data_IF_672581078936
#
_entry.id   IF_672581078936
#
_cell.length_a   1.000
_cell.length_b   1.000
_cell.length_c   1.000
_cell.angle_alpha   90.00
_cell.angle_beta   90.00
_cell.angle_gamma   90.00
#
_symmetry.space_group_name_H-M   'P 1'
#
loop_
_entity.id
_entity.type
_entity.pdbx_description
1 polymer ?
#
# COMPACT_ATOMS: atom_id res chain seq x y z
N UNK A 1 -68.82 -12.03 -49.39
CA UNK A 1 -68.85 -13.76 -49.74
C UNK A 1 -68.30 -13.88 -50.75
N UNK A 2 -66.42 -14.37 -50.86
CA UNK A 2 -66.08 -15.30 -51.66
C UNK A 2 -64.62 -16.28 -50.90
N UNK A 3 -64.82 -16.99 -50.43
CA UNK A 3 -63.65 -18.48 -50.11
C UNK A 3 -62.38 -18.33 -50.96
N UNK A 4 -61.55 -18.46 -50.43
CA UNK A 4 -60.56 -20.26 -50.71
C UNK A 4 -59.11 -20.05 -50.61
N UNK A 5 -58.69 -20.70 -49.22
CA UNK A 5 -57.63 -21.11 -48.83
C UNK A 5 -56.97 -22.63 -50.18
N UNK A 6 -55.87 -22.43 -50.17
CA UNK A 6 -54.45 -23.00 -49.24
C UNK A 6 -52.95 -22.75 -50.20
N UNK A 7 -52.07 -23.27 -49.54
CA UNK A 7 -50.58 -23.65 -49.93
C UNK A 7 -49.50 -23.15 -49.46
N UNK A 8 -48.75 -24.20 -48.80
CA UNK A 8 -47.60 -24.56 -48.60
C UNK A 8 -46.61 -23.75 -47.87
N UNK A 9 -45.43 -24.22 -47.04
CA UNK A 9 -44.10 -23.61 -47.06
C UNK A 9 -43.41 -23.21 -45.56
N UNK A 10 -44.24 -24.34 -44.43
CA UNK A 10 -43.70 -24.22 -43.36
C UNK A 10 -41.83 -25.33 -43.98
N UNK A 11 -40.96 -24.25 -44.00
CA UNK A 11 -39.27 -25.00 -43.57
C UNK A 11 -38.52 -23.73 -42.30
N UNK A 12 -38.53 -24.60 -40.97
CA UNK A 12 -37.92 -24.17 -39.97
C UNK A 12 -36.62 -23.45 -40.54
N UNK A 13 -36.03 -22.91 -40.61
CA UNK A 13 -34.37 -22.63 -40.08
C UNK A 13 -33.97 -22.25 -39.13
N UNK A 14 -33.78 -23.46 -38.57
CA UNK A 14 -32.86 -23.28 -37.35
C UNK A 14 -31.78 -22.06 -37.51
N UNK A 15 -31.65 -21.18 -36.73
CA UNK A 15 -30.34 -20.14 -36.69
C UNK A 15 -29.86 -20.07 -35.66
N UNK A 16 -28.90 -20.95 -34.94
CA UNK A 16 -28.19 -20.81 -34.16
C UNK A 16 -27.65 -19.70 -33.98
N UNK A 17 -27.47 -18.51 -32.98
CA UNK A 17 -27.20 -17.28 -33.14
C UNK A 17 -26.53 -17.70 -31.66
N UNK A 18 -25.25 -18.41 -31.96
CA UNK A 18 -24.28 -18.78 -31.06
C UNK A 18 -23.65 -17.00 -30.47
N UNK A 19 -24.70 -16.54 -29.55
CA UNK A 19 -23.76 -15.29 -28.42
C UNK A 19 -22.60 -15.96 -27.89
N UNK A 20 -21.05 -15.71 -28.84
CA UNK A 20 -20.17 -16.05 -28.36
C UNK A 20 -20.07 -14.78 -27.28
N UNK A 21 -19.39 -14.85 -25.97
CA UNK A 21 -19.23 -14.37 -24.85
C UNK A 21 -17.96 -13.76 -25.47
N UNK A 22 -17.62 -12.47 -25.58
CA UNK A 22 -16.55 -11.72 -25.88
C UNK A 22 -15.44 -11.88 -24.85
N UNK A 23 -14.24 -12.73 -25.22
CA UNK A 23 -13.28 -12.88 -24.49
C UNK A 23 -12.24 -11.92 -23.46
N UNK A 24 -11.73 -12.47 -22.84
CA UNK A 24 -11.46 -11.49 -21.66
C UNK A 24 -10.53 -10.76 -22.41
N UNK A 25 -11.38 -9.03 -21.83
CA UNK A 25 -10.76 -7.86 -22.31
C UNK A 25 -9.34 -7.54 -22.38
N UNK A 26 -9.05 -7.14 -23.66
CA UNK A 26 -7.62 -6.47 -23.80
C UNK A 26 -7.19 -5.62 -23.12
N UNK A 27 -7.25 -5.54 -21.33
CA UNK A 27 -7.13 -4.62 -20.54
C UNK A 27 -5.13 -5.45 -19.94
N UNK A 28 -4.66 -5.88 -20.82
CA UNK A 28 -3.58 -6.43 -20.29
C UNK A 28 -2.27 -6.40 -20.79
N UNK A 29 -2.42 -5.47 -21.23
CA UNK A 29 -0.87 -4.78 -21.61
C UNK A 29 -0.29 -3.53 -21.54
N UNK A 30 -1.01 -3.23 -20.80
CA UNK A 30 -0.14 -1.80 -19.79
C UNK A 30 0.68 -2.33 -19.18
N UNK A 31 2.05 -1.83 -19.74
CA UNK A 31 3.94 -1.72 -18.97
C UNK A 31 3.29 -1.85 -17.67
N UNK A 32 3.27 -3.03 -16.93
CA UNK A 32 3.19 -3.13 -14.90
C UNK A 32 4.60 -1.86 -14.59
N UNK A 33 4.17 -1.06 -14.23
CA UNK A 33 4.98 -0.26 -13.15
C UNK A 33 5.62 -1.04 -11.88
N UNK A 34 6.46 -1.76 -11.89
CA UNK A 34 6.75 -2.70 -10.64
C UNK A 34 8.02 -2.76 -9.94
N UNK A 35 8.06 -2.79 -8.67
CA UNK A 35 9.05 -2.22 -7.52
C UNK A 35 9.31 -3.33 -6.95
N UNK A 36 10.36 -3.91 -6.60
CA UNK A 36 10.91 -4.65 -5.98
C UNK A 36 11.35 -4.23 -4.72
N UNK A 37 10.18 -4.94 -3.92
CA UNK A 37 10.49 -4.29 -1.86
C UNK A 37 11.23 -5.41 -1.36
N UNK A 38 12.40 -4.99 -0.30
CA UNK A 38 12.98 -6.09 0.69
C UNK A 38 12.41 -5.19 1.99
N UNK A 39 12.97 -5.98 3.13
CA UNK A 39 12.93 -5.60 4.22
C UNK A 39 14.31 -4.45 4.51
N UNK A 40 14.85 -3.61 5.15
CA UNK A 40 15.64 -2.78 5.73
C UNK A 40 16.17 -2.98 7.33
N UNK A 41 16.74 -4.04 7.35
CA UNK A 41 17.47 -4.07 8.52
C UNK A 41 18.62 -2.76 9.18
N UNK A 42 17.75 -2.35 10.73
CA UNK A 42 19.05 -1.78 11.10
C UNK A 42 19.05 -1.84 12.80
N UNK A 43 20.38 -1.87 12.98
CA UNK A 43 20.31 -2.54 14.56
C UNK A 43 20.34 -1.97 15.36
N UNK A 44 20.13 -0.57 14.90
CA UNK A 44 19.92 0.37 16.14
C UNK A 44 18.37 0.65 16.10
N UNK A 45 18.22 0.89 15.12
CA UNK A 45 16.19 1.39 15.19
C UNK A 45 15.39 0.03 15.29
N UNK A 46 15.80 -1.37 15.05
CA UNK A 46 15.28 -2.41 15.41
C UNK A 46 14.88 -2.86 16.97
N UNK A 47 16.05 -1.66 17.84
CA UNK A 47 15.79 -2.37 19.62
C UNK A 47 14.80 -1.43 19.82
N UNK A 48 14.84 0.00 19.50
CA UNK A 48 14.62 0.73 19.89
C UNK A 48 13.09 1.46 19.03
N UNK A 49 13.09 1.74 18.05
CA UNK A 49 11.71 1.54 17.29
C UNK A 49 10.31 1.09 17.59
N UNK A 50 9.39 0.92 16.81
CA UNK A 50 7.67 0.52 16.56
C UNK A 50 7.58 -0.06 15.34
N UNK A 51 7.38 -1.21 15.53
CA UNK A 51 6.21 -1.97 14.38
C UNK A 51 5.26 -0.81 13.53
N UNK A 52 5.78 -1.00 12.03
CA UNK A 52 4.58 0.14 11.22
C UNK A 52 3.52 -0.30 11.84
N UNK A 53 3.01 -1.52 12.36
CA UNK A 53 1.48 -1.57 12.24
C UNK A 53 1.46 -1.36 13.89
N UNK A 54 1.90 -0.74 14.87
CA UNK A 54 1.66 -0.63 16.10
C UNK A 54 0.76 0.79 16.32
N UNK A 55 -0.06 0.63 17.34
CA UNK A 55 -0.95 1.99 17.57
C UNK A 55 0.07 2.92 18.06
N UNK A 56 1.51 3.06 18.62
CA UNK A 56 2.06 4.41 18.78
C UNK A 56 2.60 4.86 17.08
N UNK A 57 2.87 3.96 15.90
CA UNK A 57 2.75 4.59 14.62
C UNK A 57 1.71 5.33 14.20
N UNK A 58 0.33 4.33 14.35
CA UNK A 58 -1.04 5.62 13.92
C UNK A 58 -1.02 6.59 14.49
N UNK A 59 -0.39 6.98 15.84
CA UNK A 59 -1.21 7.85 16.46
C UNK A 59 0.00 8.86 16.69
N UNK A 60 1.59 9.03 16.59
CA UNK A 60 2.36 9.71 16.29
C UNK A 60 3.20 9.98 15.22
N UNK A 61 2.83 9.31 14.03
CA UNK A 61 3.43 9.50 12.92
C UNK A 61 2.35 9.54 11.93
N UNK A 62 1.56 9.47 11.98
CA UNK A 62 0.31 9.86 11.30
C UNK A 62 0.36 11.30 10.77
N UNK A 63 0.17 12.37 11.89
CA UNK A 63 0.15 13.65 11.63
C UNK A 63 1.46 14.15 10.72
N UNK A 64 2.33 13.35 10.62
CA UNK A 64 3.67 13.57 10.25
C UNK A 64 4.31 12.79 8.89
N UNK A 65 3.43 11.82 8.55
CA UNK A 65 4.17 10.89 7.28
C UNK A 65 2.97 11.26 6.74
N UNK A 66 1.30 11.36 7.18
CA UNK A 66 -0.05 11.13 6.54
C UNK A 66 -0.47 10.08 6.50
N UNK A 67 -1.78 9.88 6.33
CA UNK A 67 -2.18 8.58 6.38
C UNK A 67 -2.01 7.83 5.28
N UNK A 68 -1.78 8.26 3.84
CA UNK A 68 -1.33 7.23 2.88
C UNK A 68 0.08 6.61 3.31
N UNK A 69 1.09 6.94 3.44
CA UNK A 69 2.05 6.88 4.00
C UNK A 69 2.52 5.53 5.21
N UNK A 70 1.44 5.81 5.86
CA UNK A 70 1.41 4.96 7.38
C UNK A 70 0.32 3.67 6.77
N UNK A 71 -0.89 3.88 5.79
CA UNK A 71 -1.11 2.55 5.21
C UNK A 71 -0.06 2.08 4.32
N UNK A 72 0.67 2.57 3.59
CA UNK A 72 1.56 2.06 2.62
C UNK A 72 2.56 1.07 3.31
N UNK A 73 3.09 1.57 4.55
CA UNK A 73 4.10 0.90 5.16
C UNK A 73 3.66 -0.27 5.85
N UNK A 74 2.44 -0.19 6.39
CA UNK A 74 1.10 -1.44 7.32
C UNK A 74 1.49 -2.74 6.38
N UNK A 75 0.68 -2.13 5.04
CA UNK A 75 0.50 -2.96 4.03
C UNK A 75 2.29 -3.87 3.27
N UNK A 76 3.35 -2.79 3.58
CA UNK A 76 4.24 -3.59 3.30
C UNK A 76 5.22 -4.32 4.12
N UNK A 77 4.81 -3.91 5.77
CA UNK A 77 5.19 -4.69 6.44
C UNK A 77 4.31 -5.99 6.62
N UNK A 78 3.40 -6.06 7.06
CA UNK A 78 2.87 -7.31 6.24
C UNK A 78 3.08 -8.37 5.19
N UNK A 79 3.29 -7.63 3.94
CA UNK A 79 3.74 -8.08 3.34
C UNK A 79 5.31 -8.69 3.41
N UNK A 80 5.97 -8.02 3.83
CA UNK A 80 7.18 -8.37 4.33
C UNK A 80 7.57 -9.50 5.52
N UNK A 81 6.29 -9.69 6.30
CA UNK A 81 6.18 -10.47 7.48
C UNK A 81 6.10 -12.00 6.39
N UNK A 82 5.53 -11.91 5.46
CA UNK A 82 4.76 -13.01 4.55
C UNK A 82 6.02 -13.38 3.62
N UNK A 83 6.48 -13.01 3.16
CA UNK A 83 7.79 -12.93 1.57
C UNK A 83 9.31 -12.15 2.57
N UNK A 84 9.89 -13.04 3.36
CA UNK A 84 10.87 -12.16 4.27
C UNK A 84 11.97 -11.98 3.23
N UNK A 85 12.17 -13.23 1.88
CA UNK A 85 13.34 -12.42 1.05
C UNK A 85 12.81 -11.42 0.13
N UNK A 86 11.70 -10.87 -0.01
CA UNK A 86 11.19 -9.81 -0.47
C UNK A 86 10.33 -9.95 -1.63
N UNK A 87 9.59 -9.19 -2.06
CA UNK A 87 8.70 -9.34 -3.24
C UNK A 87 8.32 -8.69 -4.29
N UNK A 88 8.01 -8.29 -5.36
CA UNK A 88 7.80 -7.73 -6.38
C UNK A 88 6.31 -6.70 -5.80
N UNK A 89 6.02 -5.64 -6.12
CA UNK A 89 5.10 -4.87 -6.32
C UNK A 89 4.46 -4.48 -7.20
N UNK A 90 3.61 -4.40 -7.21
CA UNK A 90 2.71 -3.38 -8.71
C UNK A 90 2.23 -2.35 -8.19
N UNK A 91 2.98 -1.47 -8.33
CA UNK A 91 2.46 0.08 -8.41
C UNK A 91 1.00 0.16 -8.69
N UNK A 92 0.43 0.21 -9.87
CA UNK A 92 -0.95 0.28 -10.24
C UNK A 92 -2.14 -0.50 -9.22
N UNK A 93 -1.54 -1.74 -8.50
CA UNK A 93 -2.59 -2.63 -7.85
C UNK A 93 -2.87 -2.33 -6.58
N UNK A 94 -1.41 -1.76 -6.39
CA UNK A 94 -1.04 -1.33 -4.80
C UNK A 94 -1.64 0.24 -4.91
N UNK A 95 -1.47 1.24 -5.44
CA UNK A 95 -2.22 2.62 -5.77
C UNK A 95 -3.68 2.00 -5.44
N UNK A 96 -4.38 1.51 -6.42
CA UNK A 96 -5.81 1.16 -6.23
C UNK A 96 -6.24 0.59 -4.75
N UNK A 97 -5.47 -0.54 -4.59
CA UNK A 97 -6.07 -0.96 -3.15
C UNK A 97 -5.60 0.43 -2.17
N UNK A 98 -5.09 1.06 -2.21
CA UNK A 98 -4.57 2.15 -1.28
C UNK A 98 -5.62 3.19 -1.33
N UNK A 99 -6.47 3.06 -2.03
CA UNK A 99 -7.42 4.37 -2.83
C UNK A 99 -6.73 5.70 -3.16
N UNK A 100 -4.94 5.55 -3.81
CA UNK A 100 -4.90 6.54 -4.82
C UNK A 100 -5.10 6.90 -5.67
N UNK A 101 -5.86 5.94 -6.30
CA UNK A 101 -6.25 5.88 -8.05
C UNK A 101 -4.80 4.71 -8.96
N UNK A 102 -5.35 5.09 -10.15
CA UNK A 102 -4.40 4.33 -11.16
C UNK A 102 -3.19 4.23 -11.73
N UNK A 103 -2.52 5.80 -11.52
CA UNK A 103 -1.49 6.65 -11.73
C UNK A 103 0.00 5.82 -11.19
N UNK A 104 0.51 6.24 -12.45
CA UNK A 104 2.16 4.94 -12.35
C UNK A 104 3.14 5.56 -12.76
N UNK A 105 3.18 7.13 -12.81
CA UNK A 105 3.79 7.58 -13.31
C UNK A 105 5.08 8.33 -12.04
N UNK A 106 5.96 9.49 -12.56
CA UNK A 106 6.73 9.95 -11.15
C UNK A 106 5.81 10.57 -10.18
N UNK A 107 4.96 11.26 -10.65
CA UNK A 107 4.02 12.23 -9.79
C UNK A 107 2.54 11.59 -9.27
N UNK A 108 2.87 10.44 -9.66
CA UNK A 108 1.24 9.08 -9.06
C UNK A 108 1.58 9.53 -7.83
N UNK A 109 0.51 9.73 -6.53
CA UNK A 109 0.45 9.61 -6.10
C UNK A 109 0.71 8.46 -4.71
N UNK A 110 0.83 7.09 -5.34
CA UNK A 110 1.92 6.20 -4.47
C UNK A 110 3.28 6.58 -4.95
N UNK A 111 3.85 7.24 -5.76
CA UNK A 111 5.04 7.53 -6.13
C UNK A 111 5.59 8.31 -5.23
N UNK A 112 4.55 9.95 -4.83
CA UNK A 112 4.62 10.67 -3.61
C UNK A 112 4.86 10.04 -2.64
N UNK A 113 4.27 9.24 -2.32
CA UNK A 113 4.02 8.44 -1.02
C UNK A 113 5.12 8.16 -0.83
N UNK A 114 5.78 6.88 -1.72
CA UNK A 114 7.07 6.29 -1.40
C UNK A 114 8.35 7.47 -0.90
N UNK A 115 8.33 8.55 -2.09
CA UNK A 115 9.33 9.76 -2.18
C UNK A 115 8.66 10.00 -0.64
N UNK A 116 8.13 10.45 0.23
CA UNK A 116 7.90 10.90 1.45
C UNK A 116 8.30 9.70 2.54
N UNK A 117 8.00 8.70 2.40
CA UNK A 117 8.19 7.84 2.88
C UNK A 117 10.07 7.23 3.08
N UNK A 118 10.57 7.69 1.93
CA UNK A 118 12.25 7.82 1.67
C UNK A 118 12.43 9.54 2.37
N UNK A 119 12.13 10.36 2.15
CA UNK A 119 12.65 11.96 2.83
C UNK A 119 12.52 11.92 4.40
N UNK A 120 11.94 10.62 4.85
CA UNK A 120 11.12 10.72 6.48
C UNK A 120 12.32 9.23 6.79
N UNK A 121 12.95 8.94 5.86
CA UNK A 121 13.60 7.73 6.61
C UNK A 121 12.84 6.25 6.90
N UNK A 122 12.11 6.13 6.49
CA UNK A 122 11.26 5.16 6.57
C UNK A 122 11.54 4.08 5.85
N UNK A 123 12.15 4.34 4.48
CA UNK A 123 12.42 3.58 3.65
C UNK A 123 13.39 4.03 2.62
N UNK A 124 14.35 3.15 2.19
CA UNK A 124 15.53 3.51 1.01
C UNK A 124 15.37 3.03 -0.26
N UNK A 125 15.61 4.09 -1.32
CA UNK A 125 15.77 3.40 -2.40
C UNK A 125 17.03 2.69 -2.94
N UNK A 126 17.14 1.58 -3.90
CA UNK A 126 18.08 0.83 -4.38
C UNK A 126 18.00 0.43 -5.76
N UNK A 127 18.98 0.29 -6.37
CA UNK A 127 18.93 -0.17 -7.55
C UNK A 127 18.09 1.20 -8.51
N UNK A 128 17.95 0.69 -9.73
CA UNK A 128 16.68 0.99 -10.33
C UNK A 128 15.32 0.95 -9.99
N UNK A 129 14.95 -0.15 -9.56
CA UNK A 129 13.45 0.26 -9.43
C UNK A 129 13.17 -0.45 -8.18
N UNK A 130 14.15 -0.50 -6.98
CA UNK A 130 14.14 -0.86 -5.52
C UNK A 130 13.64 -0.31 -4.29
N UNK A 131 12.75 -0.77 -3.62
CA UNK A 131 12.79 0.02 -2.62
C UNK A 131 12.51 -0.59 -0.77
N UNK A 132 13.97 -0.31 -0.20
CA UNK A 132 14.11 -1.05 1.17
C UNK A 132 13.34 -0.46 2.13
N UNK A 133 12.25 -1.06 2.90
CA UNK A 133 11.21 -0.57 4.26
C UNK A 133 12.03 -0.88 5.10
N UNK A 134 12.25 -0.04 5.91
CA UNK A 134 12.59 -0.10 7.76
C UNK A 134 11.72 -0.94 8.39
N UNK A 135 12.27 -2.11 9.20
CA UNK A 135 11.30 -2.95 10.04
C UNK A 135 11.07 -2.28 11.34
N UNK A 136 11.03 -0.97 11.91
CA UNK A 136 10.60 -0.46 12.64
C UNK A 136 11.14 1.09 12.24
N UNK A 137 9.87 1.86 12.81
CA UNK A 137 9.98 3.39 12.83
C UNK A 137 10.51 3.18 14.22
N UNK A 138 11.50 4.50 14.00
CA UNK A 138 12.38 5.33 15.14
C UNK A 138 11.01 5.90 15.89
N UNK A 139 11.67 5.69 17.35
CA UNK A 139 10.88 6.79 18.12
C UNK A 139 10.60 8.26 17.59
N UNK A 140 9.85 8.79 17.83
CA UNK A 140 9.31 10.49 16.80
C UNK A 140 10.39 11.03 17.51
N UNK A 141 11.01 11.96 16.69
CA UNK A 141 11.82 13.03 17.11
C UNK A 141 11.55 14.29 17.72
N UNK A 142 11.94 14.81 18.67
CA UNK A 142 11.48 16.18 19.37
C UNK A 142 11.20 17.41 18.79
N UNK A 143 12.26 17.04 17.27
CA UNK A 143 11.31 18.14 16.28
C UNK A 143 9.84 17.77 15.84
N UNK A 144 9.79 16.69 15.51
CA UNK A 144 8.69 16.07 14.98
C UNK A 144 7.43 15.88 15.89
N UNK A 145 7.88 15.82 17.11
CA UNK A 145 6.67 15.79 18.52
C UNK A 145 6.22 17.39 18.21
N UNK A 146 6.78 17.90 17.97
CA UNK A 146 6.89 19.72 18.63
C UNK A 146 5.71 20.03 17.47
N UNK A 147 5.31 19.70 16.69
CA UNK A 147 4.37 19.78 15.41
C UNK A 147 3.14 19.12 15.59
N UNK A 148 2.97 18.22 16.63
CA UNK A 148 1.68 17.34 16.58
C UNK A 148 0.97 18.40 17.79
N UNK A 149 -0.76 18.21 18.16
CA UNK A 149 -1.19 18.81 18.92
C UNK A 149 -0.47 18.74 20.57
N UNK A 150 -0.81 19.33 21.01
CA UNK A 150 -0.40 19.45 22.96
C UNK A 150 -0.44 17.98 23.57
N UNK A 151 -2.09 17.50 23.32
CA UNK A 151 -2.57 16.37 23.92
C UNK A 151 -1.33 15.41 23.46
N UNK A 152 -1.41 15.37 21.79
CA UNK A 152 -0.31 14.14 21.77
C UNK A 152 1.21 14.15 21.98
N UNK A 153 1.55 15.38 22.14
CA UNK A 153 3.10 15.40 22.85
C UNK A 153 2.90 15.16 24.08
N UNK A 154 1.38 15.23 25.29
CA UNK A 154 1.79 14.51 26.54
C UNK A 154 1.75 13.59 26.55
N UNK A 155 0.90 12.86 25.87
CA UNK A 155 1.10 11.48 25.32
C UNK A 155 1.88 10.84 24.88
N UNK A 156 2.67 11.36 24.40
CA UNK A 156 4.02 10.68 23.96
C UNK A 156 4.83 10.48 25.07
N UNK A 157 5.41 11.43 25.74
CA UNK A 157 6.08 12.42 26.91
C UNK A 157 6.14 11.08 27.99
N UNK A 158 4.49 10.40 28.40
CA UNK A 158 3.83 9.81 29.09
C UNK A 158 4.29 8.40 28.97
N UNK A 159 4.19 7.94 27.46
CA UNK A 159 4.27 6.53 27.33
C UNK A 159 5.94 6.34 27.30
N UNK A 160 6.71 7.29 26.42
CA UNK A 160 8.22 7.30 26.53
C UNK A 160 8.57 7.16 27.94
N UNK A 161 7.69 8.39 29.23
CA UNK A 161 8.63 7.62 30.77
C UNK A 161 8.10 6.21 30.78
N UNK A 162 6.88 5.82 30.49
CA UNK A 162 6.31 4.45 31.46
C UNK A 162 6.96 3.47 30.86
N UNK A 163 7.22 3.46 29.56
CA UNK A 163 8.32 2.70 28.76
C UNK A 163 10.08 2.33 29.57
N UNK A 164 10.33 3.80 29.65
CA UNK A 164 11.69 3.51 30.87
C UNK A 164 11.72 2.98 31.67
N UNK A 165 10.84 3.05 32.23
CA UNK A 165 10.96 2.41 33.59
C UNK A 165 10.50 1.06 33.99
N UNK A 166 9.88 0.23 32.90
CA UNK A 166 9.91 -0.70 32.55
C UNK A 166 11.28 -1.37 32.39
N UNK A 167 12.07 -0.78 31.34
CA UNK A 167 13.40 -0.53 31.05
C UNK A 167 14.78 -0.40 32.19
N UNK A 168 14.90 -1.31 33.42
CA UNK A 168 15.68 -0.45 33.98
C UNK A 168 17.49 -0.48 33.62
N UNK A 169 17.61 -1.92 32.88
CA UNK A 169 19.09 -2.42 32.30
C UNK A 169 19.43 -1.67 30.63
N UNK A 170 19.26 -0.88 30.32
CA UNK A 170 19.36 -0.27 29.53
C UNK A 170 20.64 1.32 29.45
N UNK A 171 21.44 1.41 30.32
CA UNK A 171 22.23 2.47 30.36
C UNK A 171 23.85 1.75 30.38
#
# INVERSE_FOLDING_TARGET
MTSKRPGAGSAARDGDSSNDPEGPTSLDRQPRAVVSVIAWPDPVIDRVGHDPRSAYVERYWLGVLGPSCVLLARTLADRLEAEPDGFTLDVAECAQSLGLGTGVGRHAPLSRTITRLTQFGMAQRYGRDGLALRRHFPPLSPHHLARLPAGLQRAHEAETMATARLRPDAA
#
